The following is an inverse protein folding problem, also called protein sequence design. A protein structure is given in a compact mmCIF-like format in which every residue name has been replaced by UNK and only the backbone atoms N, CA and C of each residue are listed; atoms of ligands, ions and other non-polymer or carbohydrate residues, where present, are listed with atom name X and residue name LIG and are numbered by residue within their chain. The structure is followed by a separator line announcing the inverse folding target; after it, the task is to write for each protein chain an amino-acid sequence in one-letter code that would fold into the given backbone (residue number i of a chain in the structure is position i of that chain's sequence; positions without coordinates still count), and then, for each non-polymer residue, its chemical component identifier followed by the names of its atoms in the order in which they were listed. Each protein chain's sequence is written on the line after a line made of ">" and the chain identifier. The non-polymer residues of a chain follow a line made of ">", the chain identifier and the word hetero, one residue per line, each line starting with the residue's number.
data_IF_043531154762
#
_entry.id   IF_043531154762
#
_cell.length_a   1.000
_cell.length_b   1.000
_cell.length_c   1.000
_cell.angle_alpha   90.00
_cell.angle_beta   90.00
_cell.angle_gamma   90.00
#
_symmetry.space_group_name_H-M   'P 1'
#
loop_
_entity.id
_entity.type
_entity.pdbx_description
1 polymer ?
#
# COMPACT_ATOMS: atom_id res chain seq x y z
N UNK A 1 43.41 20.80 -24.38
CA UNK A 1 42.14 20.40 -23.71
C UNK A 1 41.57 19.81 -24.37
N UNK A 2 41.06 20.00 -25.93
CA UNK A 2 40.05 19.05 -26.52
C UNK A 2 40.21 17.81 -26.48
N UNK A 3 41.11 16.87 -26.64
CA UNK A 3 41.63 15.09 -26.34
C UNK A 3 40.81 15.16 -24.98
N UNK A 4 41.41 15.63 -23.93
CA UNK A 4 40.73 15.45 -22.32
C UNK A 4 38.97 15.68 -22.25
N UNK A 5 38.69 16.22 -22.72
CA UNK A 5 36.80 16.81 -23.07
C UNK A 5 36.70 15.69 -23.84
N UNK A 6 37.04 14.84 -24.60
CA UNK A 6 36.73 14.29 -25.47
C UNK A 6 36.65 12.69 -24.72
N UNK A 7 37.70 12.76 -23.86
CA UNK A 7 38.09 11.41 -23.05
C UNK A 7 36.90 11.13 -21.95
N UNK A 8 36.63 12.36 -21.42
CA UNK A 8 35.76 12.54 -19.83
C UNK A 8 34.32 12.43 -20.74
N UNK A 9 33.90 13.17 -22.03
CA UNK A 9 32.65 12.79 -21.93
C UNK A 9 32.53 11.53 -22.93
N UNK A 10 33.86 10.54 -23.34
CA UNK A 10 33.58 9.10 -23.87
C UNK A 10 32.97 8.29 -22.28
N UNK A 11 33.87 8.80 -21.57
CA UNK A 11 33.36 7.93 -19.86
C UNK A 11 32.61 8.11 -19.94
N UNK A 12 31.44 9.60 -19.62
CA UNK A 12 30.34 9.83 -18.94
C UNK A 12 29.07 8.82 -19.80
N UNK A 13 28.95 8.49 -21.35
CA UNK A 13 28.89 7.72 -22.08
C UNK A 13 28.71 6.62 -21.81
N UNK A 14 29.90 5.84 -21.77
CA UNK A 14 29.88 4.71 -21.24
C UNK A 14 29.49 4.31 -19.90
N UNK A 15 29.56 5.43 -19.04
CA UNK A 15 28.81 4.65 -17.71
C UNK A 15 27.03 5.24 -17.71
N UNK A 16 26.15 5.95 -18.82
CA UNK A 16 24.79 5.79 -18.64
C UNK A 16 24.30 4.52 -19.70
N UNK A 17 25.22 3.57 -20.19
CA UNK A 17 24.53 2.03 -21.00
C UNK A 17 25.00 1.27 -20.86
N UNK A 18 25.19 1.03 -18.68
CA UNK A 18 25.27 0.37 -18.12
C UNK A 18 23.77 0.64 -16.95
N UNK A 19 22.60 0.95 -18.17
CA UNK A 19 21.37 0.67 -17.16
C UNK A 19 21.27 -0.33 -17.04
N UNK A 20 20.53 -0.73 -15.35
CA UNK A 20 20.42 -2.17 -14.78
C UNK A 20 19.70 -3.13 -15.45
N UNK A 21 20.05 -4.08 -15.63
CA UNK A 21 18.90 -5.15 -16.08
C UNK A 21 17.93 -5.64 -15.29
N UNK A 22 16.93 -5.04 -14.41
CA UNK A 22 16.46 -5.18 -13.95
C UNK A 22 15.51 -6.99 -13.58
N UNK A 23 16.04 -7.65 -12.97
CA UNK A 23 15.48 -9.13 -13.04
C UNK A 23 14.18 -9.16 -12.70
N UNK A 24 13.16 -9.29 -14.08
CA UNK A 24 11.54 -9.79 -13.33
C UNK A 24 11.55 -11.07 -13.08
N UNK A 25 11.94 -12.04 -12.78
CA UNK A 25 11.66 -13.06 -12.81
C UNK A 25 11.36 -13.37 -11.28
N UNK A 26 11.44 -12.66 -10.30
CA UNK A 26 11.10 -12.62 -8.81
C UNK A 26 10.42 -11.77 -8.87
N UNK A 27 8.48 -12.26 -9.15
CA UNK A 27 7.56 -11.42 -8.11
C UNK A 27 8.04 -10.91 -6.56
N UNK A 28 7.59 -9.62 -6.85
CA UNK A 28 7.60 -9.16 -5.33
C UNK A 28 6.70 -10.19 -4.12
N UNK A 29 6.81 -10.70 -2.97
CA UNK A 29 6.10 -11.10 -2.18
C UNK A 29 4.45 -10.11 -2.01
N UNK A 30 3.23 -10.50 -2.13
CA UNK A 30 2.30 -10.03 -1.70
C UNK A 30 2.38 -9.38 -0.04
N UNK A 31 1.60 -8.17 -0.39
CA UNK A 31 1.84 -7.77 1.16
C UNK A 31 1.00 -8.13 2.21
N UNK A 32 1.75 -8.17 3.40
CA UNK A 32 -0.02 -9.31 3.99
C UNK A 32 -1.15 -8.42 4.41
N UNK A 33 -2.15 -9.59 4.35
CA UNK A 33 -3.35 -9.60 4.18
C UNK A 33 -3.82 -8.35 5.56
N UNK A 34 -4.57 -7.02 4.73
CA UNK A 34 -5.13 -5.75 5.20
C UNK A 34 -5.72 -6.96 6.94
N UNK A 35 -5.22 -6.38 7.95
CA UNK A 35 -6.16 -6.48 9.28
C UNK A 35 -7.32 -5.87 9.45
N UNK A 36 -8.33 -6.41 9.36
CA UNK A 36 -9.90 -5.86 9.42
C UNK A 36 -10.11 -5.29 10.82
N UNK A 37 -9.45 -4.32 11.00
CA UNK A 37 -9.46 -3.43 13.13
C UNK A 37 -11.26 -2.94 13.04
N UNK A 38 -11.87 -3.95 12.77
CA UNK A 38 -13.29 -3.89 13.25
C UNK A 38 -13.06 -2.95 15.05
N UNK A 39 -13.47 -1.90 14.76
CA UNK A 39 -13.53 -1.39 16.58
C UNK A 39 -14.23 -2.15 17.40
N UNK A 40 -14.41 -1.26 18.70
CA UNK A 40 -15.30 -1.93 19.54
C UNK A 40 -16.33 -2.09 19.31
N UNK A 41 -16.61 -3.47 19.25
CA UNK A 41 -18.31 -4.16 19.13
C UNK A 41 -19.02 -3.73 20.31
N UNK A 42 -20.11 -3.07 20.65
CA UNK A 42 -21.08 -3.19 21.78
C UNK A 42 -22.18 -3.84 21.03
N UNK A 43 -22.54 -5.11 22.20
CA UNK A 43 -23.75 -5.78 21.86
C UNK A 43 -24.70 -5.79 22.57
N UNK A 44 -25.86 -5.27 22.57
CA UNK A 44 -27.21 -4.77 23.58
C UNK A 44 -28.38 -5.42 23.25
N UNK A 45 -28.86 -5.91 23.88
CA UNK A 45 -30.46 -6.92 23.83
C UNK A 45 -31.84 -5.76 23.78
N UNK A 46 -32.39 -5.72 22.75
CA UNK A 46 -33.90 -4.50 23.24
C UNK A 46 -34.63 -5.35 23.95
N UNK A 47 -35.75 -4.70 23.84
CA UNK A 47 -36.96 -4.95 25.23
C UNK A 47 -37.67 -5.54 24.24
N UNK A 48 -37.63 -5.82 22.97
CA UNK A 48 -38.27 -6.72 22.02
C UNK A 48 -37.31 -7.84 22.31
N UNK A 49 -36.01 -8.12 22.70
CA UNK A 49 -35.86 -9.29 22.54
C UNK A 49 -34.17 -9.39 21.14
N UNK A 50 -34.22 -8.05 20.18
CA UNK A 50 -34.07 -8.45 19.23
C UNK A 50 -32.68 -7.86 19.52
N UNK A 51 -31.56 -8.70 19.33
CA UNK A 51 -29.72 -8.54 19.25
C UNK A 51 -28.69 -7.74 18.67
N UNK A 52 -29.04 -6.33 19.20
CA UNK A 52 -27.88 -5.18 18.18
C UNK A 52 -26.72 -5.45 18.58
N UNK A 53 -25.60 -5.10 17.50
CA UNK A 53 -24.42 -4.58 17.36
C UNK A 53 -24.09 -3.63 16.70
N UNK A 54 -23.57 -2.96 17.07
CA UNK A 54 -22.71 -1.48 17.02
C UNK A 54 -21.42 -1.65 17.39
N UNK A 55 -20.61 -1.53 15.75
CA UNK A 55 -19.58 -1.20 15.44
C UNK A 55 -19.43 0.82 15.22
N UNK A 56 -18.20 0.89 16.15
CA UNK A 56 -18.19 2.59 16.15
C UNK A 56 -16.84 2.60 14.80
N UNK A 57 -17.01 3.86 13.71
CA UNK A 57 -16.33 4.32 13.06
C UNK A 57 -15.94 5.58 12.42
N UNK A 58 -15.18 5.96 13.16
CA UNK A 58 -15.26 7.57 12.33
C UNK A 58 -14.49 8.01 12.01
N UNK A 59 -13.98 7.00 10.29
CA UNK A 59 -13.48 6.93 9.59
C UNK A 59 -14.19 8.04 8.11
N UNK A 60 -15.08 7.96 8.43
CA UNK A 60 -15.94 8.43 7.14
C UNK A 60 -17.71 9.18 7.98
N UNK A 61 -18.30 9.98 7.52
CA UNK A 61 -19.65 10.73 8.41
C UNK A 61 -20.82 9.84 7.97
N UNK A 62 -20.72 8.28 7.75
CA UNK A 62 -21.56 7.40 7.24
C UNK A 62 -22.26 6.12 7.84
N UNK A 63 -23.64 6.21 7.88
CA UNK A 63 -24.28 5.34 8.65
C UNK A 63 -24.36 3.97 7.56
N UNK A 64 -24.68 2.69 8.03
CA UNK A 64 -24.86 1.19 7.63
C UNK A 64 -25.18 0.49 8.43
N UNK A 65 -26.60 0.10 7.84
CA UNK A 65 -27.11 -0.82 8.72
C UNK A 65 -27.90 -1.69 7.95
N UNK A 66 -27.67 -3.10 8.25
CA UNK A 66 -28.28 -4.69 7.69
C UNK A 66 -29.25 -5.21 8.79
N UNK A 67 -30.09 -5.70 8.40
CA UNK A 67 -31.36 -6.29 9.18
C UNK A 67 -31.37 -7.85 9.28
#
# INVERSE_FOLDING_TARGET
>A
MKKLTLSILSLTIAATTMAQTFDRSVRPKPAAAPEIKLGKTEDFTLANGMRVFVVENHKLPTVAVSI
#
